data_IF_392977802352
#
_entry.id   IF_392977802352
#
_cell.length_a   1.000
_cell.length_b   1.000
_cell.length_c   1.000
_cell.angle_alpha   90.00
_cell.angle_beta   90.00
_cell.angle_gamma   90.00
#
_symmetry.space_group_name_H-M   'P 1'
#
loop_
_entity.id
_entity.type
_entity.pdbx_description
1 polymer ?
#
# COMPACT_ATOMS: atom_id res chain seq x y z
N UNK A 1 -9.61 -3.10 11.85
CA UNK A 1 -8.92 -1.65 11.96
C UNK A 1 -9.78 -0.67 10.42
N UNK A 2 -9.72 0.29 11.04
CA UNK A 2 -10.44 1.29 9.92
C UNK A 2 -9.15 1.72 8.38
N UNK A 3 -9.59 2.37 7.43
CA UNK A 3 -8.25 2.62 6.16
C UNK A 3 -7.15 3.79 6.98
N UNK A 4 -8.00 4.39 7.28
CA UNK A 4 -7.17 5.24 8.22
C UNK A 4 -5.44 4.82 9.25
N UNK A 5 -6.06 3.72 10.33
CA UNK A 5 -5.24 2.87 11.06
C UNK A 5 -4.23 2.10 10.10
N UNK A 6 -4.79 1.03 9.15
CA UNK A 6 -4.08 0.61 8.16
C UNK A 6 -2.95 1.29 7.79
N UNK A 7 -3.73 2.69 6.90
CA UNK A 7 -2.38 3.40 6.60
C UNK A 7 -1.69 4.06 7.30
N UNK A 8 -1.59 4.47 8.81
CA UNK A 8 -1.00 4.94 9.78
C UNK A 8 0.25 3.53 10.17
N UNK A 9 -0.05 2.37 9.56
CA UNK A 9 0.69 1.12 9.72
C UNK A 9 1.78 1.53 8.70
N UNK A 10 2.00 1.67 7.55
CA UNK A 10 2.43 2.18 6.60
C UNK A 10 3.62 3.22 6.76
N UNK A 11 5.32 2.70 6.68
CA UNK A 11 5.86 4.00 6.85
C UNK A 11 5.92 5.23 5.91
N UNK A 12 6.09 6.60 6.20
CA UNK A 12 5.83 8.05 5.78
C UNK A 12 6.71 7.69 4.33
N UNK A 13 7.60 7.42 4.18
CA UNK A 13 8.64 6.83 2.95
C UNK A 13 7.40 6.09 1.95
N UNK A 14 7.30 5.06 2.78
CA UNK A 14 6.55 4.11 1.25
C UNK A 14 5.68 4.26 0.83
N UNK A 15 4.80 5.49 1.69
CA UNK A 15 3.60 5.87 1.45
C UNK A 15 3.80 6.95 0.03
N UNK A 16 4.57 7.61 0.55
CA UNK A 16 4.85 8.48 -0.59
C UNK A 16 5.69 7.64 -1.97
N UNK A 17 6.00 7.09 -1.56
CA UNK A 17 6.82 6.43 -2.91
C UNK A 17 5.83 5.54 -3.97
N UNK A 18 4.97 5.18 -3.06
CA UNK A 18 3.69 4.18 -3.75
C UNK A 18 2.82 5.51 -4.36
N UNK A 19 3.03 6.61 -3.62
CA UNK A 19 1.74 7.49 -4.76
C UNK A 19 2.60 8.40 -5.29
N UNK A 20 3.87 8.73 -5.16
CA UNK A 20 4.75 9.12 -6.45
C UNK A 20 5.02 8.56 -7.88
N UNK A 21 5.15 7.27 -7.46
CA UNK A 21 4.73 6.17 -8.99
C UNK A 21 3.96 5.49 -9.26
N UNK A 22 2.81 6.36 -8.85
CA UNK A 22 1.37 5.44 -8.83
C UNK A 22 0.97 4.01 -8.89
N UNK A 23 2.33 3.45 -8.31
CA UNK A 23 1.53 2.12 -7.93
C UNK A 23 0.43 0.76 -7.78
N UNK A 24 -0.26 1.80 -7.19
CA UNK A 24 -1.91 1.24 -7.26
C UNK A 24 -2.66 1.37 -8.56
N UNK A 25 -2.41 2.22 -9.55
CA UNK A 25 -3.00 2.41 -10.46
C UNK A 25 -2.34 1.13 -11.79
N UNK A 26 -1.22 1.04 -11.73
CA UNK A 26 -0.31 0.82 -12.60
C UNK A 26 -0.08 -0.99 -12.41
N UNK A 27 -0.45 -0.99 -10.98
CA UNK A 27 -0.23 -2.57 -10.95
C UNK A 27 -1.67 -3.44 -11.55
N UNK A 28 -0.85 -4.68 -11.54
CA UNK A 28 -2.05 -5.94 -12.11
C UNK A 28 -1.37 -6.98 -11.22
N UNK A 29 -2.78 -7.67 -10.52
CA UNK A 29 -2.31 -9.08 -9.91
C UNK A 29 -1.35 -10.04 -10.17
N UNK A 30 -0.64 -9.76 -11.17
CA UNK A 30 0.46 -10.67 -11.85
C UNK A 30 1.63 -10.81 -10.86
N UNK A 31 2.22 -12.20 -10.78
CA UNK A 31 3.71 -12.65 -10.48
C UNK A 31 4.46 -11.67 -11.13
N UNK A 32 4.53 -11.14 -12.00
CA UNK A 32 5.58 -10.25 -13.23
C UNK A 32 5.50 -8.81 -12.65
N UNK A 33 4.24 -8.39 -12.48
CA UNK A 33 4.48 -7.01 -11.85
C UNK A 33 5.08 -6.25 -10.90
N UNK A 34 6.39 -5.59 -11.25
CA UNK A 34 7.53 -5.14 -9.84
C UNK A 34 6.38 -4.19 -9.01
N UNK A 35 5.15 -3.27 -9.49
CA UNK A 35 4.19 -2.67 -8.44
C UNK A 35 3.82 -3.58 -7.46
N UNK A 36 2.85 -4.51 -8.39
CA UNK A 36 2.25 -5.57 -7.43
C UNK A 36 3.35 -6.43 -6.68
N UNK A 37 4.50 -6.64 -6.67
CA UNK A 37 5.68 -7.52 -6.08
C UNK A 37 5.92 -6.47 -4.66
N UNK A 38 6.01 -5.31 -5.13
CA UNK A 38 6.18 -3.95 -3.65
C UNK A 38 5.38 -3.83 -2.90
N UNK A 39 3.57 -3.74 -3.68
CA UNK A 39 3.09 -3.35 -2.86
C UNK A 39 2.40 -4.57 -1.89
N UNK A 40 2.44 -6.17 -2.29
CA UNK A 40 2.65 -7.01 -1.62
C UNK A 40 3.65 -7.48 -0.33
N UNK A 41 5.09 -7.16 -0.54
CA UNK A 41 6.16 -6.82 0.41
C UNK A 41 5.80 -6.00 1.22
N UNK A 42 4.87 -4.54 1.39
CA UNK A 42 4.78 -3.33 2.07
C UNK A 42 3.64 -3.96 2.68
N UNK A 43 2.03 -4.93 2.33
CA UNK A 43 1.23 -5.33 2.81
C UNK A 43 1.85 -6.07 3.55
N UNK A 44 2.86 -7.68 3.41
CA UNK A 44 3.30 -8.20 4.65
C UNK A 44 4.09 -7.56 5.92
N UNK A 45 5.31 -6.76 5.37
CA UNK A 45 5.72 -5.97 6.33
C UNK A 45 5.38 -4.76 7.22
N UNK A 46 4.02 -4.37 6.86
CA UNK A 46 3.56 -3.60 7.86
C UNK A 46 2.45 -3.62 7.76
N UNK A 47 1.30 -4.24 7.15
CA UNK A 47 -0.21 -4.25 7.17
C UNK A 47 -0.38 -5.73 8.12
N UNK A 48 -0.02 -6.60 7.63
CA UNK A 48 0.07 -7.99 8.18
C UNK A 48 1.36 -8.90 8.16
N UNK A 49 1.91 -8.63 9.57
CA UNK A 49 3.30 -9.23 9.06
C UNK A 49 3.44 -10.74 10.30
N UNK A 50 2.09 -10.84 10.43
CA UNK A 50 1.72 -11.89 11.05
C UNK A 50 0.94 -13.03 10.29
N UNK A 51 0.22 -12.89 9.03
CA UNK A 51 -0.44 -13.45 8.10
C UNK A 51 0.71 -14.43 7.48
N UNK A 52 0.38 -15.82 7.11
CA UNK A 52 0.80 -15.83 6.27
C UNK A 52 0.57 -16.09 4.51
N UNK A 53 0.70 -14.69 3.81
CA UNK A 53 0.48 -14.54 2.43
C UNK A 53 1.09 -15.24 1.91
N UNK A 54 0.61 -16.16 0.76
CA UNK A 54 1.29 -16.90 -0.22
C UNK A 54 1.38 -15.97 -1.39
N UNK A 55 2.88 -15.64 -1.83
CA UNK A 55 3.47 -15.11 -2.56
C UNK A 55 3.33 -15.22 -3.79
N UNK A 56 2.42 -16.65 -4.18
CA UNK A 56 2.57 -17.52 -5.38
C UNK A 56 0.98 -17.14 -5.94
N UNK A 57 0.18 -16.77 -4.49
CA UNK A 57 -1.41 -17.23 -4.41
C UNK A 57 -2.48 -15.72 -5.63
N UNK A 58 -2.50 -15.81 -6.69
CA UNK A 58 -3.40 -14.91 -7.39
C UNK A 58 -4.05 -14.14 -6.65
N UNK A 59 -5.40 -15.03 -6.04
CA UNK A 59 -6.14 -14.55 -5.27
C UNK A 59 -6.21 -13.67 -4.18
N UNK A 60 -4.88 -13.73 -3.54
CA UNK A 60 -4.30 -12.88 -2.38
C UNK A 60 -3.88 -11.35 -2.98
N UNK A 61 -3.19 -11.87 -4.21
CA UNK A 61 -2.34 -10.27 -4.86
C UNK A 61 -3.70 -9.66 -5.22
N UNK A 62 -4.91 -10.10 -5.71
CA UNK A 62 -5.83 -9.58 -6.41
C UNK A 62 -6.92 -8.52 -4.80
N UNK A 63 -6.62 -9.10 -3.78
CA UNK A 63 -7.51 -8.62 -2.43
C UNK A 63 -6.76 -7.59 -1.75
N UNK A 64 -5.28 -7.85 -2.41
CA UNK A 64 -4.30 -6.49 -1.29
C UNK A 64 -4.26 -5.75 -2.78
N UNK A 65 -4.48 -5.94 -3.51
CA UNK A 65 -4.29 -4.61 -5.04
C UNK A 65 -5.95 -3.85 -4.26
N UNK A 66 -6.90 -4.70 -4.46
CA UNK A 66 -8.23 -4.41 -3.80
C UNK A 66 -7.85 -3.22 -2.79
N UNK A 67 -7.31 -3.68 -1.47
CA UNK A 67 -7.39 -3.38 -0.31
C UNK A 67 -6.93 -1.77 -0.49
N UNK A 68 -5.21 -1.88 -1.51
CA UNK A 68 -4.61 -0.48 -1.36
C UNK A 68 -5.36 0.35 -2.37
N UNK A 69 -6.46 0.15 -3.55
CA UNK A 69 -6.80 0.68 -4.11
C UNK A 69 -8.09 1.60 -3.09
N UNK A 70 -8.72 0.68 -1.87
CA UNK A 70 -9.71 1.55 -1.05
C UNK A 70 -8.81 2.19 -0.22
N UNK A 71 -7.29 1.94 -0.01
CA UNK A 71 -6.44 3.07 0.57
C UNK A 71 -5.82 4.13 0.11
N UNK A 72 -6.51 4.43 -1.03
CA UNK A 72 -5.66 5.53 -2.28
C UNK A 72 -5.66 6.96 -1.32
N UNK A 73 -6.99 7.33 -1.35
CA UNK A 73 -7.48 8.39 -0.29
C UNK A 73 -7.12 8.61 0.72
N UNK A 74 -6.51 7.58 1.98
CA UNK A 74 -6.83 7.98 2.96
C UNK A 74 -4.57 8.23 2.67
N UNK A 75 -4.07 7.40 1.72
CA UNK A 75 -2.66 7.82 1.33
C UNK A 75 -2.66 9.37 1.37
N UNK A 76 -3.47 9.71 0.28
CA UNK A 76 -3.11 10.92 -0.09
C UNK A 76 -3.45 11.76 1.23
N UNK A 77 -4.63 11.75 1.67
CA UNK A 77 -4.70 12.37 3.30
C UNK A 77 -3.78 12.69 3.98
N UNK A 78 -3.00 11.70 4.07
CA UNK A 78 -2.27 11.44 4.60
C UNK A 78 -0.64 12.33 4.50
N UNK A 79 -0.31 11.96 3.68
CA UNK A 79 1.04 12.41 2.71
C UNK A 79 0.51 14.65 2.92
N UNK A 80 -0.92 14.97 2.08
CA UNK A 80 -0.70 15.94 2.55
C UNK A 80 -0.96 16.33 4.13
N UNK A 81 -1.36 16.05 5.29
CA UNK A 81 -1.24 16.18 6.66
C UNK A 81 0.28 16.38 6.90
N UNK A 82 1.03 15.58 6.76
CA UNK A 82 2.18 15.30 6.57
C UNK A 82 3.05 16.65 5.97
N UNK A 83 2.76 16.94 4.69
CA UNK A 83 3.82 18.32 3.87
C UNK A 83 2.99 19.07 4.64
N UNK A 84 1.92 19.11 4.83
CA UNK A 84 1.65 20.95 6.07
C UNK A 84 2.15 20.85 7.37
N UNK A 85 2.42 19.33 7.90
CA UNK A 85 2.93 19.92 9.16
C UNK A 85 4.71 20.05 9.09
N UNK A 86 5.00 19.53 7.93
CA UNK A 86 6.64 19.61 7.69
C UNK A 86 6.81 21.15 6.91
N UNK A 87 5.65 22.19 6.48
CA UNK A 87 5.71 23.21 6.15
C UNK A 87 6.11 24.53 7.23
N UNK A 88 5.68 24.27 8.27
CA UNK A 88 5.77 24.99 9.54
C UNK A 88 6.92 24.81 10.33
#
# INVERSE_FOLDING_TARGET
>A
MTLTEIAKTIPSEYRKEILETNMISRATASYSDASMAYLLQIWKTYVAPDEEIDMGCGLCKERILTNFKQLQDTLVKLEQQSNLLNAI
#
